data_IF_573197745850
#
_entry.id   IF_573197745850
#
_cell.length_a   1.000
_cell.length_b   1.000
_cell.length_c   1.000
_cell.angle_alpha   90.00
_cell.angle_beta   90.00
_cell.angle_gamma   90.00
#
_symmetry.space_group_name_H-M   'P 1'
#
loop_
_entity.id
_entity.type
_entity.pdbx_description
1 polymer ?
#
# COMPACT_ATOMS: atom_id res chain seq x y z
N UNK A 1 -7.84 69.78 -7.84
CA UNK A 1 -7.66 68.75 -7.46
C UNK A 1 -6.97 68.37 -6.41
N UNK A 2 -7.57 67.80 -5.56
CA UNK A 2 -6.96 67.86 -3.75
C UNK A 2 -6.20 67.30 -3.56
N UNK A 3 -4.98 67.49 -3.55
CA UNK A 3 -3.59 66.64 -3.10
C UNK A 3 -3.49 65.73 -1.90
N UNK A 4 -4.28 66.04 -1.06
CA UNK A 4 -4.46 65.61 0.29
C UNK A 4 -5.61 64.00 0.12
N UNK A 5 -6.40 64.35 -0.94
CA UNK A 5 -7.02 63.41 -1.33
C UNK A 5 -6.54 62.06 -1.68
N UNK A 6 -5.83 62.34 -2.90
CA UNK A 6 -5.06 61.78 -3.61
C UNK A 6 -3.58 61.02 -2.92
N UNK A 7 -3.21 61.82 -2.02
CA UNK A 7 -2.27 61.17 -0.27
C UNK A 7 -3.08 60.21 0.27
N UNK A 8 -4.02 60.24 0.84
CA UNK A 8 -5.27 59.25 1.90
C UNK A 8 -5.30 58.40 0.84
N UNK A 9 -5.78 58.32 -0.57
CA UNK A 9 -6.15 57.11 -1.22
C UNK A 9 -4.86 56.34 -1.14
N UNK A 10 -3.51 56.82 -1.56
CA UNK A 10 -2.20 56.12 -2.02
C UNK A 10 -2.26 55.52 -0.38
N UNK A 11 -2.03 56.21 0.56
CA UNK A 11 -2.08 55.46 1.86
C UNK A 11 -2.72 54.23 2.45
N UNK A 12 -4.01 54.81 1.96
CA UNK A 12 -5.15 53.31 1.96
C UNK A 12 -5.12 51.96 1.58
N UNK A 13 -4.65 52.27 -0.24
CA UNK A 13 -4.03 51.64 -1.42
C UNK A 13 -3.03 50.68 -0.79
N UNK A 14 -1.99 51.27 0.02
CA UNK A 14 -0.50 50.51 0.21
C UNK A 14 -1.07 49.54 1.19
N UNK A 15 -1.90 50.41 2.09
CA UNK A 15 -2.39 49.47 3.95
C UNK A 15 -3.03 48.22 2.93
N UNK A 16 -4.04 48.40 2.07
CA UNK A 16 -4.74 47.02 1.70
C UNK A 16 -3.53 46.10 0.85
N UNK A 17 -2.96 46.79 0.25
CA UNK A 17 -2.00 45.98 -0.53
C UNK A 17 -1.07 44.87 -0.05
N UNK A 18 -0.65 45.98 1.82
CA UNK A 18 0.41 44.93 2.37
C UNK A 18 -0.52 43.72 3.23
N UNK A 19 -2.05 44.09 3.08
CA UNK A 19 -2.38 43.48 4.40
C UNK A 19 -2.44 42.06 2.92
N UNK A 20 -2.79 42.25 2.01
CA UNK A 20 -3.16 41.11 1.51
C UNK A 20 -2.14 40.59 0.42
N UNK A 21 -0.73 41.33 0.22
CA UNK A 21 0.73 40.36 0.60
C UNK A 21 0.97 39.67 2.02
N UNK A 22 0.57 40.16 2.57
CA UNK A 22 0.65 39.39 4.46
C UNK A 22 0.35 37.85 4.34
N UNK A 23 -1.15 37.98 4.18
CA UNK A 23 -2.15 36.65 4.49
C UNK A 23 -1.89 35.76 3.07
N UNK A 24 -1.76 36.02 1.72
CA UNK A 24 -1.08 35.85 0.62
C UNK A 24 0.30 34.47 1.11
N UNK A 25 1.31 35.41 1.30
CA UNK A 25 2.51 35.06 1.85
C UNK A 25 2.53 33.90 3.13
N UNK A 26 1.81 34.55 4.23
CA UNK A 26 1.32 33.38 5.02
C UNK A 26 0.54 32.08 4.70
N UNK A 27 -0.18 32.17 3.58
CA UNK A 27 -1.09 30.98 3.00
C UNK A 27 0.21 30.14 2.41
N UNK A 28 0.72 31.13 1.58
CA UNK A 28 1.98 29.77 0.63
C UNK A 28 2.63 29.00 1.50
N UNK A 29 3.20 29.88 2.92
CA UNK A 29 4.25 29.51 3.75
C UNK A 29 3.51 28.19 4.65
N UNK A 30 1.91 28.37 4.64
CA UNK A 30 1.64 27.56 5.39
C UNK A 30 0.95 26.10 4.56
N UNK A 31 0.77 26.38 3.23
CA UNK A 31 0.89 25.53 2.02
C UNK A 31 2.37 24.90 2.19
N UNK A 32 3.50 25.07 2.25
CA UNK A 32 4.61 24.86 2.02
C UNK A 32 5.12 23.68 3.10
N UNK A 33 4.65 24.22 3.91
CA UNK A 33 4.62 23.66 5.34
C UNK A 33 3.90 22.15 5.47
N UNK A 34 2.83 22.47 5.37
CA UNK A 34 1.82 21.26 5.18
C UNK A 34 2.19 20.34 3.57
N UNK A 35 3.15 20.56 2.97
CA UNK A 35 3.45 20.13 1.58
C UNK A 35 4.41 19.19 2.33
N UNK A 36 5.64 19.87 2.73
CA UNK A 36 7.24 19.38 3.47
C UNK A 36 6.94 18.71 4.43
N UNK A 37 5.89 18.43 5.44
CA UNK A 37 5.59 17.98 6.52
C UNK A 37 4.77 16.30 5.36
N UNK A 38 3.47 16.12 4.63
CA UNK A 38 3.47 14.71 4.01
C UNK A 38 4.50 14.07 3.37
N UNK A 39 5.49 15.39 2.44
CA UNK A 39 6.98 14.76 2.13
C UNK A 39 7.40 13.83 2.90
N UNK A 40 7.86 14.39 4.20
CA UNK A 40 8.62 13.77 4.67
C UNK A 40 8.17 12.37 5.46
N UNK A 41 6.41 12.36 5.33
CA UNK A 41 5.89 11.59 5.87
C UNK A 41 5.80 10.57 4.99
N UNK A 42 6.08 10.58 3.66
CA UNK A 42 5.85 9.32 2.33
C UNK A 42 7.28 9.09 2.06
N UNK A 43 8.20 9.12 2.94
CA UNK A 43 9.50 9.05 2.72
C UNK A 43 9.42 7.69 3.64
N UNK A 44 8.85 7.94 4.71
CA UNK A 44 8.91 7.03 5.67
C UNK A 44 8.31 5.98 5.28
N UNK A 45 6.99 6.27 4.90
CA UNK A 45 6.04 5.12 4.56
C UNK A 45 6.34 4.10 3.29
N UNK A 46 7.50 4.95 2.14
CA UNK A 46 8.01 4.01 0.94
C UNK A 46 9.01 3.43 2.12
N UNK A 47 9.98 3.41 3.29
CA UNK A 47 10.80 3.03 3.54
C UNK A 47 10.48 1.83 3.99
N UNK A 48 8.83 1.85 4.87
CA UNK A 48 8.19 1.12 5.53
C UNK A 48 7.64 -0.18 4.40
N UNK A 49 7.43 0.35 3.31
CA UNK A 49 6.68 -0.27 1.71
C UNK A 49 8.30 -1.09 1.83
N UNK A 50 9.07 -0.82 1.77
CA UNK A 50 10.43 -1.50 1.19
C UNK A 50 10.66 -2.69 1.90
N UNK A 51 10.41 -2.11 3.27
CA UNK A 51 10.63 -3.32 4.16
C UNK A 51 9.92 -4.12 4.38
N UNK A 52 8.51 -4.38 4.13
CA UNK A 52 7.48 -5.13 4.21
C UNK A 52 8.21 -6.06 2.42
N UNK A 53 7.97 -5.58 1.88
CA UNK A 53 8.55 -6.04 0.76
C UNK A 53 9.96 -7.44 0.57
N UNK A 54 10.74 -6.29 1.23
CA UNK A 54 12.04 -7.18 1.24
C UNK A 54 11.32 -8.47 2.27
N UNK A 55 10.76 -8.04 3.74
CA UNK A 55 10.32 -9.10 4.36
C UNK A 55 9.79 -10.47 3.88
N UNK A 56 8.92 -10.13 3.00
CA UNK A 56 8.33 -11.34 2.30
C UNK A 56 8.68 -11.57 1.20
N UNK A 57 9.60 -11.42 0.55
CA UNK A 57 9.95 -12.07 -0.41
C UNK A 57 11.58 -12.81 0.37
N UNK A 58 11.90 -12.46 1.35
CA UNK A 58 12.34 -13.46 2.62
C UNK A 58 11.74 -14.64 3.31
N UNK A 59 10.75 -14.91 3.31
CA UNK A 59 9.96 -16.19 3.65
C UNK A 59 10.59 -17.04 3.22
N UNK A 60 11.05 -17.82 4.21
CA UNK A 60 11.74 -19.25 3.91
C UNK A 60 10.24 -20.22 4.31
N UNK A 61 10.62 -20.97 2.80
CA UNK A 61 9.74 -22.00 2.90
C UNK A 61 10.30 -22.83 3.43
N UNK A 62 9.26 -23.57 4.09
CA UNK A 62 9.38 -24.48 5.32
C UNK A 62 10.49 -25.51 4.33
N UNK A 63 11.43 -26.38 5.23
CA UNK A 63 12.27 -26.80 4.89
C UNK A 63 12.08 -28.26 4.26
N UNK A 64 11.54 -28.44 3.20
CA UNK A 64 10.82 -29.81 3.14
C UNK A 64 12.32 -30.46 1.82
N UNK A 65 12.97 -30.25 1.32
CA UNK A 65 14.28 -30.19 0.49
C UNK A 65 15.73 -29.43 0.96
N UNK A 66 16.46 -29.94 1.75
CA UNK A 66 17.35 -29.26 1.48
C UNK A 66 18.47 -29.77 0.00
N UNK A 67 18.17 -30.40 -0.22
CA UNK A 67 18.32 -31.54 -2.01
C UNK A 67 18.26 -30.39 -2.62
N UNK A 68 17.37 -29.44 -2.81
CA UNK A 68 16.92 -28.97 -4.10
C UNK A 68 17.34 -27.68 -4.52
N UNK A 69 18.76 -27.75 -5.34
CA UNK A 69 19.46 -27.02 -5.72
C UNK A 69 19.90 -25.25 -4.70
N UNK A 70 20.14 -24.55 -5.52
CA UNK A 70 20.71 -22.79 -5.12
C UNK A 70 19.30 -22.45 -5.38
N UNK A 71 18.63 -22.09 -4.67
CA UNK A 71 17.03 -21.52 -4.38
C UNK A 71 17.62 -20.10 -5.07
N UNK A 72 17.15 -19.93 -6.43
CA UNK A 72 17.16 -18.40 -7.06
C UNK A 72 16.24 -17.69 -5.63
N UNK A 73 17.25 -16.80 -5.31
CA UNK A 73 16.72 -16.38 -3.97
C UNK A 73 14.99 -15.52 -4.48
N UNK A 74 13.67 -15.70 -3.57
CA UNK A 74 12.85 -15.03 -4.19
C UNK A 74 12.46 -13.72 -4.73
N UNK A 75 13.21 -12.75 -3.78
CA UNK A 75 14.53 -11.48 -3.71
C UNK A 75 13.94 -11.50 -5.66
N UNK A 76 14.83 -12.33 -6.27
CA UNK A 76 15.08 -12.15 -7.17
C UNK A 76 14.35 -12.18 -8.60
N UNK A 77 12.87 -13.38 -8.22
CA UNK A 77 11.77 -13.92 -8.14
C UNK A 77 11.01 -12.75 -8.77
N UNK A 78 10.60 -11.79 -7.62
CA UNK A 78 10.19 -10.40 -7.90
C UNK A 78 10.61 -9.59 -8.51
N UNK A 79 11.52 -9.30 -8.84
CA UNK A 79 12.29 -8.48 -9.83
C UNK A 79 12.28 -8.92 -11.44
N UNK A 80 11.33 -10.09 -11.74
CA UNK A 80 11.79 -10.81 -12.86
C UNK A 80 10.25 -10.52 -13.75
N UNK A 81 10.43 -9.79 -15.26
CA UNK A 81 9.09 -9.14 -15.50
C UNK A 81 8.18 -10.10 -15.57
N UNK A 82 7.09 -9.77 -15.19
CA UNK A 82 6.02 -10.34 -15.05
C UNK A 82 4.86 -10.77 -16.55
N UNK A 83 4.47 -11.96 -16.61
CA UNK A 83 3.90 -12.33 -17.53
C UNK A 83 2.22 -12.12 -17.78
N UNK A 84 2.00 -11.61 -17.08
CA UNK A 84 0.24 -11.12 -17.54
C UNK A 84 0.33 -9.65 -18.05
N UNK A 85 -0.68 -9.64 -18.62
CA UNK A 85 -1.23 -8.41 -19.03
C UNK A 85 -2.86 -7.55 -18.34
N UNK A 86 -3.36 -8.34 -18.14
CA UNK A 86 -4.76 -8.57 -17.68
C UNK A 86 -5.58 -8.95 -16.52
N UNK A 87 -4.95 -10.56 -15.93
CA UNK A 87 -5.28 -11.14 -14.72
C UNK A 87 -4.05 -12.18 -14.33
N UNK A 88 -3.68 -12.44 -13.56
CA UNK A 88 -2.53 -13.17 -13.04
C UNK A 88 -3.38 -14.67 -12.83
N UNK A 89 -4.55 -14.44 -12.50
CA UNK A 89 -5.35 -16.09 -12.49
C UNK A 89 -5.44 -16.59 -13.70
N UNK A 90 -6.17 -15.88 -14.72
CA UNK A 90 -6.51 -16.47 -15.86
C UNK A 90 -5.04 -16.59 -16.99
N UNK A 91 -4.16 -15.89 -16.82
CA UNK A 91 -3.04 -15.90 -18.37
C UNK A 91 -1.86 -17.11 -17.46
N UNK A 92 -1.63 -16.62 -16.04
CA UNK A 92 -0.75 -17.79 -15.15
C UNK A 92 -1.07 -18.78 -14.50
N UNK A 93 -1.78 -18.81 -13.45
CA UNK A 93 -2.12 -19.28 -12.11
C UNK A 93 -3.02 -20.29 -12.40
N UNK A 94 -4.31 -20.30 -13.17
CA UNK A 94 -5.27 -21.04 -13.53
C UNK A 94 -4.41 -22.32 -13.62
N UNK A 95 -3.81 -22.93 -14.61
CA UNK A 95 -2.92 -24.43 -14.57
C UNK A 95 -2.05 -25.20 -12.92
N UNK A 96 -1.77 -24.06 -12.34
CA UNK A 96 -1.21 -24.58 -10.95
C UNK A 96 -2.57 -24.33 -9.91
N UNK A 97 -3.85 -23.93 -10.18
CA UNK A 97 -4.57 -24.44 -9.47
C UNK A 97 -5.74 -25.08 -10.01
N UNK A 98 -5.60 -26.13 -10.70
CA UNK A 98 -6.40 -26.88 -10.77
C UNK A 98 -5.64 -27.67 -11.21
N UNK A 99 -4.33 -28.08 -11.22
CA UNK A 99 -3.37 -29.09 -10.54
C UNK A 99 -3.38 -29.41 -9.09
N UNK A 100 -3.98 -28.47 -8.42
CA UNK A 100 -3.94 -28.32 -6.97
C UNK A 100 -4.83 -29.09 -6.74
N UNK A 101 -6.05 -28.97 -7.23
CA UNK A 101 -7.16 -29.36 -7.64
C UNK A 101 -7.46 -30.88 -7.39
N UNK A 102 -6.84 -31.38 -8.44
CA UNK A 102 -6.53 -32.88 -8.95
C UNK A 102 -5.72 -33.81 -7.79
N UNK A 103 -4.89 -33.12 -8.03
CA UNK A 103 -4.19 -33.94 -6.78
C UNK A 103 -4.82 -33.94 -4.86
N UNK A 104 -5.46 -32.76 -4.87
CA UNK A 104 -5.99 -32.83 -3.70
C UNK A 104 -7.30 -33.93 -3.81
N UNK A 105 -8.42 -33.73 -4.57
CA UNK A 105 -9.60 -34.55 -5.15
C UNK A 105 -8.51 -35.75 -4.84
N UNK A 106 -7.47 -36.21 -5.96
CA UNK A 106 -6.84 -37.59 -5.69
C UNK A 106 -6.57 -37.87 -4.29
N UNK A 107 -5.87 -37.36 -3.36
CA UNK A 107 -5.29 -37.75 -2.36
C UNK A 107 -6.64 -37.70 -1.42
N UNK A 108 -7.92 -37.16 -1.40
CA UNK A 108 -9.05 -37.14 -0.35
C UNK A 108 -9.70 -38.89 -0.61
N UNK A 109 -9.75 -38.96 -2.05
CA UNK A 109 -9.99 -40.46 -2.68
C UNK A 109 -9.14 -41.85 -2.32
N UNK A 110 -7.92 -41.33 -2.24
CA UNK A 110 -7.10 -42.44 -1.57
C UNK A 110 -7.38 -42.39 0.31
N UNK A 111 -7.52 -41.31 0.99
CA UNK A 111 -8.00 -40.76 2.41
C UNK A 111 -9.03 -41.62 2.48
N UNK A 112 -10.06 -41.73 1.85
CA UNK A 112 -11.31 -42.21 2.27
C UNK A 112 -11.17 -43.58 1.86
N UNK A 113 -10.14 -44.30 1.16
CA UNK A 113 -10.60 -46.28 0.87
C UNK A 113 -9.53 -46.26 2.21
N UNK A 114 -8.76 -45.52 2.58
CA UNK A 114 -7.58 -46.11 3.98
C UNK A 114 -8.16 -46.00 4.84
N UNK A 115 -8.84 -45.24 5.29
CA UNK A 115 -9.85 -44.75 6.06
C UNK A 115 -10.86 -45.90 5.95
N UNK A 116 -12.11 -46.56 5.24
CA UNK A 116 -12.96 -47.64 5.01
C UNK A 116 -12.09 -48.78 5.02
N UNK A 117 -10.52 -49.14 5.43
CA UNK A 117 -9.76 -50.54 5.43
C UNK A 117 -9.41 -50.68 6.69
N UNK A 118 -8.55 -49.51 6.97
CA UNK A 118 -8.11 -49.89 8.53
C UNK A 118 -9.36 -49.07 9.44
N UNK A 119 -9.18 -49.51 10.81
CA UNK A 119 -9.75 -49.14 11.67
C UNK A 119 -9.87 -47.60 12.52
N UNK A 120 -9.89 -46.64 11.01
CA UNK A 120 -9.53 -44.96 11.12
C UNK A 120 -8.30 -44.64 11.62
N UNK A 121 -7.31 -45.36 11.84
CA UNK A 121 -5.70 -45.04 12.09
C UNK A 121 -5.30 -44.62 10.80
N UNK A 122 -4.47 -43.28 10.73
CA UNK A 122 -4.07 -43.10 9.87
C UNK A 122 -2.39 -42.41 9.74
N UNK A 123 -2.21 -43.31 9.99
CA UNK A 123 -0.70 -43.04 10.82
C UNK A 123 0.65 -42.03 9.18
N UNK A 124 0.02 -42.01 8.16
CA UNK A 124 0.97 -41.73 7.18
C UNK A 124 -0.14 -40.94 6.46
N UNK A 125 -1.07 -39.47 7.62
CA UNK A 125 -2.04 -38.89 6.90
C UNK A 125 -1.42 -37.99 5.83
N UNK A 126 -0.48 -36.97 6.69
CA UNK A 126 0.61 -35.93 5.56
C UNK A 126 1.05 -36.69 4.58
N UNK A 127 1.86 -37.62 4.35
CA UNK A 127 2.72 -38.21 3.51
C UNK A 127 1.61 -38.12 2.41
N UNK A 128 0.70 -38.60 2.05
CA UNK A 128 -0.71 -39.02 1.02
C UNK A 128 -0.72 -37.48 0.67
N UNK A 129 -0.38 -36.41 1.53
CA UNK A 129 -1.06 -35.14 0.59
C UNK A 129 0.65 -34.54 0.10
N UNK A 130 1.63 -35.25 -0.05
CA UNK A 130 2.92 -34.55 -0.73
C UNK A 130 2.31 -34.16 -1.69
N UNK A 131 2.09 -34.45 -3.02
CA UNK A 131 1.63 -33.96 -3.94
C UNK A 131 0.95 -32.37 -4.11
N UNK A 132 0.26 -32.77 -3.45
CA UNK A 132 -0.87 -31.40 -2.59
C UNK A 132 0.15 -30.11 -2.29
N UNK A 133 1.73 -30.76 -1.76
CA UNK A 133 1.80 -29.87 -1.17
C UNK A 133 3.04 -29.42 -2.20
N UNK A 134 3.46 -30.07 -3.01
CA UNK A 134 4.49 -30.02 -4.25
C UNK A 134 3.85 -28.68 -4.65
N UNK A 135 2.55 -29.18 -5.56
CA UNK A 135 1.55 -28.22 -5.90
C UNK A 135 1.47 -26.92 -5.73
N UNK A 136 1.14 -26.98 -4.31
CA UNK A 136 0.54 -25.34 -3.57
C UNK A 136 2.28 -24.69 -3.29
N UNK A 137 3.48 -25.11 -3.35
CA UNK A 137 4.88 -25.06 -3.19
C UNK A 137 4.97 -24.08 -4.94
N UNK A 138 4.74 -24.62 -5.82
CA UNK A 138 5.17 -24.50 -7.19
C UNK A 138 3.86 -23.32 -7.19
N UNK A 139 2.94 -23.25 -7.06
CA UNK A 139 1.79 -21.97 -7.03
C UNK A 139 2.43 -20.58 -6.23
N UNK A 140 3.01 -20.70 -5.21
CA UNK A 140 3.87 -19.83 -3.86
C UNK A 140 4.46 -19.42 -5.34
N UNK A 141 5.51 -19.98 -5.63
CA UNK A 141 6.63 -20.07 -6.51
C UNK A 141 6.73 -19.28 -8.13
N UNK A 142 5.25 -19.33 -8.46
CA UNK A 142 4.75 -18.58 -9.48
C UNK A 142 4.07 -17.36 -9.20
N UNK A 143 3.20 -17.30 -7.48
CA UNK A 143 2.92 -16.09 -7.12
C UNK A 143 4.20 -15.03 -6.91
N UNK A 144 5.60 -15.49 -6.37
CA UNK A 144 6.38 -14.74 -6.25
C UNK A 144 7.19 -14.22 -7.40
N UNK A 145 7.03 -15.07 -9.08
CA UNK A 145 7.41 -14.70 -10.24
C UNK A 145 6.66 -13.13 -10.78
N UNK A 146 5.17 -13.35 -10.74
CA UNK A 146 4.28 -12.41 -11.48
C UNK A 146 4.00 -11.34 -10.04
N UNK A 147 4.97 -11.15 -9.22
CA UNK A 147 4.89 -10.21 -8.49
C UNK A 147 5.26 -8.70 -9.27
N UNK A 148 3.95 -7.70 -9.32
CA UNK A 148 4.34 -6.74 -10.53
C UNK A 148 6.15 -5.94 -10.04
N UNK A 149 6.89 -5.97 -10.76
CA UNK A 149 8.25 -5.42 -10.43
C UNK A 149 8.02 -3.59 -10.35
N UNK A 150 8.62 -3.86 -8.52
CA UNK A 150 8.49 -2.60 -8.15
C UNK A 150 9.61 -1.92 -8.22
N UNK A 151 9.53 -0.05 -8.24
CA UNK A 151 9.74 0.85 -8.77
C UNK A 151 11.05 1.14 -7.64
N UNK A 152 11.88 -0.01 -7.92
CA UNK A 152 13.22 0.16 -7.07
C UNK A 152 14.05 0.29 -7.83
N UNK A 153 15.59 0.39 -6.85
CA UNK A 153 16.77 0.70 -7.47
C UNK A 153 17.44 -0.89 -7.22
N UNK A 154 17.75 -1.37 -7.79
CA UNK A 154 18.50 -2.98 -8.37
C UNK A 154 19.37 -2.89 -9.64
N UNK A 155 20.79 -3.60 -9.17
CA UNK A 155 22.21 -3.42 -10.07
C UNK A 155 21.67 -4.77 -11.06
N UNK A 156 21.91 -4.22 -12.45
CA UNK A 156 21.73 -5.62 -13.17
C UNK A 156 23.01 -5.75 -14.16
N UNK A 157 22.88 -7.48 -14.19
CA UNK A 157 24.12 -7.83 -14.94
C UNK A 157 23.65 -8.31 -16.19
N UNK A 158 24.03 -7.88 -17.11
CA UNK A 158 23.15 -8.97 -18.97
C UNK A 158 22.09 -8.97 -18.32
N UNK A 159 20.87 -7.99 -18.01
CA UNK A 159 19.78 -7.84 -18.08
C UNK A 159 19.10 -8.30 -16.99
N UNK A 160 19.84 -8.97 -16.28
CA UNK A 160 19.56 -9.99 -14.95
C UNK A 160 19.61 -8.76 -13.85
N UNK A 161 18.98 -8.89 -12.41
CA UNK A 161 18.77 -8.01 -11.40
C UNK A 161 19.92 -8.89 -10.50
N UNK A 162 20.82 -7.96 -10.24
CA UNK A 162 21.99 -9.29 -9.81
C UNK A 162 21.97 -8.80 -8.19
N UNK A 163 21.67 -7.95 -7.70
CA UNK A 163 21.29 -6.92 -6.15
C UNK A 163 20.31 -5.90 -5.90
N UNK A 164 19.58 -6.15 -5.12
CA UNK A 164 18.49 -5.05 -4.87
C UNK A 164 19.26 -4.31 -3.61
N UNK A 165 19.55 -3.27 -4.24
CA UNK A 165 19.21 -2.21 -3.08
C UNK A 165 18.08 -1.01 -2.54
N UNK A 166 17.73 -1.12 -3.13
CA UNK A 166 15.77 -1.11 -2.49
C UNK A 166 14.67 -1.50 -3.34
N UNK A 167 13.56 -2.10 -2.89
CA UNK A 167 12.13 -2.56 -3.86
C UNK A 167 11.67 -1.24 -4.16
N UNK A 168 11.61 -0.35 -3.29
CA UNK A 168 10.76 1.25 -3.67
C UNK A 168 12.26 1.99 -3.41
N UNK A 169 11.69 3.01 -4.54
CA UNK A 169 12.74 4.30 -4.52
C UNK A 169 11.98 5.56 -3.57
N UNK A 170 12.85 5.87 -2.14
CA UNK A 170 11.97 6.59 -1.24
C UNK A 170 12.40 8.41 -1.88
N UNK A 171 12.63 8.79 -2.79
CA UNK A 171 13.01 9.71 -3.33
C UNK A 171 11.35 10.72 -3.74
N UNK A 172 10.74 10.84 -2.55
CA UNK A 172 9.12 11.58 -3.13
C UNK A 172 9.28 13.16 -3.11
N UNK A 173 9.37 13.87 -4.09
CA UNK A 173 7.52 13.48 -5.19
C UNK A 173 8.50 12.97 -6.04
N UNK A 174 9.81 12.80 -6.42
CA UNK A 174 10.33 12.64 -8.11
C UNK A 174 9.73 10.73 -8.02
N UNK A 175 9.17 10.01 -7.44
CA UNK A 175 8.91 8.56 -7.58
C UNK A 175 7.68 8.61 -7.81
N UNK A 176 6.85 9.55 -7.87
CA UNK A 176 5.07 9.55 -7.63
C UNK A 176 4.61 8.98 -8.60
N UNK A 177 5.01 9.17 -10.07
CA UNK A 177 4.74 8.84 -10.90
C UNK A 177 4.26 7.41 -11.16
N UNK A 178 6.05 7.03 -10.94
CA UNK A 178 6.47 5.71 -11.11
C UNK A 178 5.60 4.65 -10.16
N UNK A 179 5.39 4.93 -8.85
CA UNK A 179 4.48 4.62 -7.45
C UNK A 179 3.47 4.09 -8.54
N UNK A 180 2.74 5.45 -9.00
CA UNK A 180 1.00 4.96 -8.88
C UNK A 180 0.54 4.31 -10.09
N UNK A 181 1.79 4.18 -11.16
CA UNK A 181 1.66 3.06 -12.12
C UNK A 181 1.84 1.49 -11.82
N UNK A 182 2.80 1.33 -10.41
CA UNK A 182 3.12 0.05 -10.12
C UNK A 182 1.98 0.12 -9.30
N UNK A 183 1.19 0.82 -8.50
CA UNK A 183 0.09 0.69 -7.44
C UNK A 183 -1.13 -0.02 -8.48
N UNK A 184 -1.24 0.62 -9.69
CA UNK A 184 -2.34 0.12 -10.34
C UNK A 184 -2.18 -1.36 -10.97
N UNK A 185 -0.46 -1.37 -10.69
CA UNK A 185 -0.40 -2.96 -11.46
C UNK A 185 -0.76 -4.21 -10.20
N UNK A 186 -0.13 -3.68 -9.11
CA UNK A 186 -0.50 -4.05 -7.49
C UNK A 186 -1.80 -4.40 -7.12
N UNK A 187 -2.51 -3.48 -7.28
CA UNK A 187 -3.83 -3.43 -7.12
C UNK A 187 -4.83 -5.00 -7.64
N UNK A 188 -4.28 -4.73 -9.09
CA UNK A 188 -4.84 -5.76 -9.73
C UNK A 188 -4.10 -7.40 -9.46
N UNK A 189 -3.14 -7.37 -9.25
CA UNK A 189 -2.33 -8.42 -8.70
C UNK A 189 -3.04 -8.87 -7.17
N UNK A 190 -3.03 -8.02 -6.44
CA UNK A 190 -3.68 -8.23 -5.10
C UNK A 190 -4.77 -9.07 -5.21
N UNK A 191 -5.96 -8.17 -5.90
CA UNK A 191 -7.06 -8.87 -6.27
C UNK A 191 -7.48 -10.29 -6.65
N UNK A 192 -6.22 -10.72 -7.56
CA UNK A 192 -5.84 -12.05 -7.74
C UNK A 192 -5.90 -13.05 -7.00
N UNK A 193 -4.30 -13.04 -6.47
CA UNK A 193 -4.28 -13.51 -5.53
C UNK A 193 -5.06 -13.68 -4.03
N UNK A 194 -5.62 -12.63 -3.78
CA UNK A 194 -7.25 -12.76 -2.67
C UNK A 194 -8.04 -13.81 -3.19
N UNK A 195 -8.25 -14.04 -4.28
CA UNK A 195 -9.40 -14.48 -5.25
C UNK A 195 -8.98 -16.11 -5.03
N UNK A 196 -7.40 -16.36 -5.02
CA UNK A 196 -7.29 -17.24 -4.42
C UNK A 196 -6.58 -18.03 -3.75
N UNK A 197 -6.22 -17.27 -2.62
CA UNK A 197 -6.44 -17.57 -1.44
C UNK A 197 -8.48 -17.84 -0.92
N UNK A 198 -8.84 -17.75 -1.29
CA UNK A 198 -9.95 -18.40 -0.66
C UNK A 198 -10.31 -19.97 -1.46
N UNK A 199 -9.84 -19.97 -2.74
CA UNK A 199 -10.30 -21.01 -3.10
C UNK A 199 -8.95 -21.76 -2.66
N UNK A 200 -8.28 -21.88 -2.35
CA UNK A 200 -7.55 -22.55 -1.79
C UNK A 200 -7.42 -22.97 -0.24
N UNK A 201 -8.32 -21.88 0.31
CA UNK A 201 -8.62 -21.85 1.74
C UNK A 201 -9.30 -23.45 2.55
N UNK A 202 -10.39 -24.32 2.14
CA UNK A 202 -10.80 -24.99 2.07
C UNK A 202 -9.34 -26.43 2.31
N UNK A 203 -9.15 -26.34 1.30
CA UNK A 203 -7.31 -26.98 0.91
C UNK A 203 -6.74 -26.67 2.21
N UNK A 204 -6.49 -25.59 1.83
CA UNK A 204 -5.29 -25.43 3.29
C UNK A 204 -6.00 -25.74 4.67
N UNK A 205 -7.10 -25.82 4.92
CA UNK A 205 -7.77 -26.36 6.02
C UNK A 205 -7.86 -27.27 6.43
N UNK A 206 -7.83 -28.21 5.33
CA UNK A 206 -7.93 -29.65 5.63
C UNK A 206 -7.08 -30.23 5.70
N UNK A 207 -5.73 -29.60 5.14
CA UNK A 207 -4.18 -29.90 5.73
C UNK A 207 -3.71 -29.67 6.69
N UNK A 208 -4.26 -28.74 6.98
CA UNK A 208 -3.75 -28.40 8.61
C UNK A 208 -4.89 -29.56 9.65
N UNK A 209 -5.93 -29.92 9.28
CA UNK A 209 -6.99 -31.14 10.46
C UNK A 209 -5.91 -32.06 10.32
N UNK A 210 -5.52 -32.84 8.94
CA UNK A 210 -4.94 -34.02 8.79
C UNK A 210 -3.46 -34.04 9.44
N UNK A 211 -2.87 -32.52 9.42
CA UNK A 211 -1.48 -32.27 9.95
C UNK A 211 -1.73 -32.57 11.91
N UNK A 212 -3.08 -31.88 12.03
CA UNK A 212 -3.05 -32.12 14.17
C UNK A 212 -3.53 -33.31 14.13
N UNK A 213 -4.16 -34.19 13.56
CA UNK A 213 -4.77 -35.50 13.38
C UNK A 213 -3.30 -36.56 13.81
N UNK A 214 -2.27 -36.11 12.61
CA UNK A 214 -1.07 -36.88 12.64
C UNK A 214 -0.13 -36.52 14.12
N UNK A 215 -0.04 -35.43 14.27
CA UNK A 215 0.46 -34.40 15.52
C UNK A 215 0.11 -35.31 16.61
N UNK A 216 -1.28 -35.57 16.86
CA UNK A 216 -1.65 -36.20 18.23
C UNK A 216 -1.22 -37.73 17.92
N UNK A 217 -1.70 -38.58 16.88
CA UNK A 217 -1.58 -39.84 16.77
C UNK A 217 -0.14 -39.84 17.23
N UNK A 218 0.95 -38.86 16.33
CA UNK A 218 2.62 -38.94 16.95
C UNK A 218 3.01 -38.85 18.45
N UNK A 219 1.86 -38.20 18.85
CA UNK A 219 2.30 -37.83 20.67
C UNK A 219 1.65 -38.94 21.41
N UNK A 220 0.96 -39.57 21.03
CA UNK A 220 0.34 -40.51 21.48
C UNK A 220 1.61 -41.79 21.58
N UNK A 221 1.82 -41.64 20.15
CA UNK A 221 3.22 -43.08 19.50
C UNK A 221 4.15 -42.85 20.69
N UNK A 222 4.82 -41.64 20.76
CA UNK A 222 5.68 -40.55 21.78
C UNK A 222 5.51 -41.97 23.28
N UNK A 223 4.44 -41.12 23.73
CA UNK A 223 4.36 -41.61 25.13
C UNK A 223 4.46 -42.87 25.29
N UNK A 224 4.10 -44.03 23.74
CA UNK A 224 4.27 -45.44 24.12
C UNK A 224 5.56 -45.65 24.00
N UNK A 225 6.00 -45.69 23.43
CA UNK A 225 7.76 -45.76 22.97
C UNK A 225 7.92 -45.13 24.13
N UNK A 226 8.01 -44.08 24.83
CA UNK A 226 9.05 -43.94 26.00
C UNK A 226 8.57 -44.82 27.03
N UNK A 227 7.47 -45.99 27.37
CA UNK A 227 7.22 -46.96 28.04
C UNK A 227 8.19 -48.21 27.42
N UNK A 228 8.58 -48.13 26.54
CA UNK A 228 9.38 -49.19 25.86
C UNK A 228 11.00 -48.60 25.79
N UNK A 229 11.27 -47.34 26.43
CA UNK A 229 12.85 -46.77 26.39
C UNK A 229 13.38 -46.78 25.35
N UNK A 230 13.43 -45.94 23.70
CA UNK A 230 13.78 -46.24 22.72
C UNK A 230 13.72 -44.36 22.53
N UNK A 231 15.04 -43.75 22.85
CA UNK A 231 15.18 -42.11 23.09
C UNK A 231 15.84 -41.80 21.65
N UNK A 232 15.61 -42.62 20.60
CA UNK A 232 16.32 -42.40 19.32
C UNK A 232 15.09 -41.64 18.30
N UNK A 233 13.62 -42.24 18.40
CA UNK A 233 12.57 -42.56 18.10
C UNK A 233 12.15 -41.20 18.55
N UNK A 234 12.20 -40.50 19.70
CA UNK A 234 11.29 -39.64 20.42
C UNK A 234 12.01 -38.44 19.45
N UNK A 235 13.54 -37.93 19.05
CA UNK A 235 13.69 -36.87 18.53
C UNK A 235 13.10 -37.05 17.29
N UNK A 236 13.18 -37.84 15.73
CA UNK A 236 13.26 -38.22 14.92
C UNK A 236 11.41 -37.19 14.66
N UNK A 237 10.83 -37.65 15.62
CA UNK A 237 8.99 -37.22 16.22
C UNK A 237 8.93 -36.15 16.63
N UNK A 238 9.82 -35.54 17.23
CA UNK A 238 9.45 -34.16 17.65
C UNK A 238 9.88 -32.95 16.73
N UNK A 239 11.08 -33.59 15.59
CA UNK A 239 11.68 -32.92 14.85
C UNK A 239 10.30 -32.50 13.36
N UNK A 240 9.92 -33.97 13.33
CA UNK A 240 8.36 -33.77 12.46
C UNK A 240 7.38 -33.07 12.54
N UNK A 241 6.85 -32.86 14.31
CA UNK A 241 5.92 -32.20 14.16
C UNK A 241 6.24 -30.42 14.64
N UNK A 242 7.78 -30.46 14.41
CA UNK A 242 7.76 -28.97 14.33
C UNK A 242 8.31 -28.18 12.73
N UNK A 243 8.23 -29.30 11.92
CA UNK A 243 8.49 -29.43 10.13
C UNK A 243 6.94 -28.99 10.33
N UNK A 244 6.31 -29.86 10.73
CA UNK A 244 4.46 -29.72 10.44
C UNK A 244 4.37 -28.13 10.80
N UNK A 245 4.69 -27.69 11.80
CA UNK A 245 3.97 -26.56 12.46
C UNK A 245 4.77 -25.54 11.06
N UNK A 246 5.63 -25.53 11.37
CA UNK A 246 6.53 -24.25 10.56
C UNK A 246 5.44 -24.51 9.18
N UNK A 247 5.49 -25.15 8.05
CA UNK A 247 4.44 -25.39 7.26
C UNK A 247 3.58 -24.20 7.27
N UNK A 248 2.53 -24.74 8.10
CA UNK A 248 1.17 -23.97 8.24
C UNK A 248 1.65 -22.42 8.80
N UNK A 249 2.76 -21.96 10.06
CA UNK A 249 3.22 -20.52 9.85
C UNK A 249 3.65 -19.90 8.70
N UNK A 250 3.83 -20.45 7.44
CA UNK A 250 4.55 -19.93 6.28
C UNK A 250 3.39 -19.54 5.55
N UNK A 251 1.92 -20.47 5.15
CA UNK A 251 1.08 -20.01 4.31
C UNK A 251 0.41 -18.58 5.45
N UNK A 252 0.26 -18.49 6.07
CA UNK A 252 -0.34 -17.40 7.40
C UNK A 252 0.13 -16.14 7.39
N UNK A 253 2.04 -16.56 7.17
CA UNK A 253 2.68 -14.88 7.08
C UNK A 253 2.59 -14.52 5.90
N UNK A 254 2.89 -15.44 4.56
CA UNK A 254 3.34 -15.17 3.32
C UNK A 254 1.77 -13.79 2.76
N UNK A 255 0.38 -14.25 3.64
CA UNK A 255 -1.25 -13.48 3.08
C UNK A 255 -0.87 -12.29 4.32
N UNK A 256 -0.71 -12.98 5.85
CA UNK A 256 -0.52 -11.66 6.25
C UNK A 256 0.44 -10.30 6.15
N UNK A 257 1.87 -10.83 5.61
CA UNK A 257 2.85 -9.87 4.75
C UNK A 257 2.21 -9.24 3.36
N UNK A 258 1.55 -9.86 2.57
CA UNK A 258 1.03 -9.36 1.64
C UNK A 258 -0.13 -8.56 1.73
N UNK A 259 -1.11 -8.69 2.75
CA UNK A 259 -2.35 -7.86 3.00
C UNK A 259 -1.44 -6.38 3.80
N UNK A 260 -0.32 -6.68 4.62
CA UNK A 260 0.24 -5.48 4.93
C UNK A 260 0.91 -4.91 4.11
N UNK A 261 1.46 -5.23 2.93
CA UNK A 261 2.08 -4.55 1.74
C UNK A 261 0.51 -3.42 1.04
N UNK A 262 -0.27 -4.36 0.86
CA UNK A 262 -1.46 -3.58 0.46
C UNK A 262 -2.18 -2.13 1.32
N UNK A 263 -1.67 -2.46 2.65
CA UNK A 263 -2.28 -1.43 3.35
C UNK A 263 -1.66 -0.49 3.48
N UNK A 264 0.22 -0.67 2.91
CA UNK A 264 0.77 0.19 2.99
C UNK A 264 0.73 1.36 1.73
N UNK A 265 0.49 0.06 0.64
CA UNK A 265 0.23 0.93 -0.44
C UNK A 265 -0.91 2.22 -0.78
N UNK A 266 -1.93 1.12 -0.30
CA UNK A 266 -3.32 2.46 0.03
C UNK A 266 -3.21 3.40 0.93
N UNK A 267 -2.36 3.49 1.98
CA UNK A 267 -2.21 4.85 2.72
C UNK A 267 -1.15 5.70 1.93
N UNK A 268 0.05 4.83 1.53
CA UNK A 268 0.61 5.94 0.67
C UNK A 268 -0.03 6.53 -0.29
N UNK A 269 -0.98 5.88 -1.24
CA UNK A 269 -1.71 6.68 -2.23
C UNK A 269 -2.44 7.75 -1.41
N UNK A 270 -2.95 7.78 -0.64
CA UNK A 270 -3.75 8.91 0.50
C UNK A 270 -3.26 9.93 0.69
N UNK A 271 -2.25 9.76 1.50
CA UNK A 271 -1.20 10.63 1.59
C UNK A 271 -0.44 11.40 0.35
N UNK A 272 -0.55 11.03 -0.34
CA UNK A 272 -0.24 11.35 -2.04
C UNK A 272 -1.23 12.27 -2.35
N UNK A 273 -2.61 11.80 -2.29
CA UNK A 273 -3.76 12.57 -2.63
C UNK A 273 -3.54 14.20 -1.78
N UNK A 274 -2.92 13.64 -0.50
CA UNK A 274 -3.20 15.03 0.27
C UNK A 274 -2.16 16.34 -0.03
N UNK A 275 -0.85 15.19 -0.22
CA UNK A 275 0.60 16.19 -0.62
C UNK A 275 -0.20 16.89 -1.99
N UNK A 276 -0.70 16.39 -2.53
CA UNK A 276 -1.04 17.16 -4.32
C UNK A 276 -2.62 17.97 -4.11
N UNK A 277 -3.17 17.79 -2.98
CA UNK A 277 -4.40 19.15 -2.89
C UNK A 277 -3.56 19.68 -2.17
N UNK A 278 -1.73 20.08 -1.36
CA UNK A 278 -1.41 21.50 -1.01
C UNK A 278 -0.92 21.46 -2.00
N UNK A 279 -0.30 21.11 -3.32
CA UNK A 279 0.68 21.39 -4.10
C UNK A 279 -0.85 22.06 -5.32
N UNK A 280 -1.51 21.32 -5.40
CA UNK A 280 -2.52 21.76 -6.55
C UNK A 280 -4.08 22.86 -5.83
N UNK A 281 -3.97 23.19 -4.71
CA UNK A 281 -4.77 24.46 -3.80
C UNK A 281 -4.04 25.49 -4.61
N UNK A 282 -3.91 25.52 -5.33
CA UNK A 282 -3.97 27.41 -5.74
C UNK A 282 -5.49 27.86 -5.87
N UNK A 283 -5.88 28.08 -4.76
CA UNK A 283 -7.18 28.48 -3.74
C UNK A 283 -7.68 29.59 -5.12
N UNK A 284 -7.99 29.41 -6.02
CA UNK A 284 -8.62 30.05 -7.10
C UNK A 284 -9.51 31.13 -6.23
N UNK A 285 -10.93 30.55 -5.56
CA UNK A 285 -11.58 30.96 -4.75
C UNK A 285 -10.81 32.40 -4.16
N UNK A 286 -9.78 31.66 -3.09
CA UNK A 286 -8.57 32.54 -2.06
C UNK A 286 -8.18 33.72 -3.14
N UNK A 287 -7.67 33.37 -4.01
CA UNK A 287 -7.32 34.34 -5.03
C UNK A 287 -7.97 35.44 -5.83
N UNK A 288 -9.43 34.96 -5.64
CA UNK A 288 -10.67 36.01 -5.59
C UNK A 288 -10.95 36.51 -4.79
N UNK A 289 -11.10 36.33 -4.09
CA UNK A 289 -11.32 36.88 -2.82
C UNK A 289 -9.89 38.51 -2.16
N UNK A 290 -8.85 37.83 -2.72
CA UNK A 290 -7.79 39.11 -2.77
C UNK A 290 -8.01 39.78 -4.19
N UNK A 291 -8.52 39.23 -5.09
CA UNK A 291 -9.03 40.12 -6.41
C UNK A 291 -10.00 41.32 -5.49
N UNK A 292 -10.80 40.54 -5.08
CA UNK A 292 -12.48 41.18 -4.86
C UNK A 292 -12.02 42.01 -3.76
N UNK A 293 -10.88 42.22 -3.13
CA UNK A 293 -10.39 43.37 -2.09
C UNK A 293 -9.58 44.17 -2.84
N UNK A 294 -8.82 43.79 -3.95
CA UNK A 294 -8.05 45.10 -4.50
C UNK A 294 -9.19 45.89 -5.21
N UNK A 295 -9.87 45.33 -6.09
CA UNK A 295 -11.11 45.64 -6.29
C UNK A 295 -12.10 46.79 -5.73
N UNK A 296 -12.71 46.30 -4.54
CA UNK A 296 -12.86 46.65 -3.69
C UNK A 296 -12.58 48.09 -2.73
N UNK A 297 -11.43 47.77 -2.35
CA UNK A 297 -10.85 48.61 -1.34
C UNK A 297 -9.81 49.76 -2.26
N UNK A 298 -9.45 49.22 -3.76
CA UNK A 298 -8.44 50.22 -4.55
C UNK A 298 -9.13 50.43 -5.65
N UNK A 299 -9.31 50.15 -6.56
CA UNK A 299 -10.23 50.61 -8.28
C UNK A 299 -11.48 51.10 -7.56
N UNK A 300 -12.00 50.64 -7.11
CA UNK A 300 -13.91 51.40 -7.13
C UNK A 300 -13.34 53.09 -6.41
N UNK A 301 -12.77 53.34 -5.09
CA UNK A 301 -12.70 54.36 -4.83
C UNK A 301 -11.92 55.36 -5.64
N UNK A 302 -10.75 54.56 -6.74
CA UNK A 302 -10.42 55.39 -7.59
C UNK A 302 -11.10 56.22 -8.62
N UNK A 303 -12.26 54.83 -9.08
CA UNK A 303 -12.88 55.50 -10.38
C UNK A 303 -14.01 56.22 -9.56
N UNK A 304 -14.57 55.83 -8.47
CA UNK A 304 -15.01 57.10 -7.98
C UNK A 304 -14.61 58.85 -7.37
N UNK A 305 -13.25 59.12 -7.76
CA UNK A 305 -12.23 59.97 -8.18
C UNK A 305 -11.60 60.33 -9.26
N UNK A 306 -11.97 59.91 -9.89
CA UNK A 306 -11.79 59.97 -12.02
C UNK A 306 -13.55 60.62 -12.24
N UNK A 307 -14.11 60.33 -11.92
CA UNK A 307 -16.15 60.12 -12.14
C UNK A 307 -16.72 61.16 -11.57
N UNK A 308 -16.92 62.52 -11.21
CA UNK A 308 -17.85 63.05 -10.55
C UNK A 308 -20.02 62.70 -10.61
N UNK A 309 -20.13 61.50 -10.68
CA UNK A 309 -21.39 60.68 -11.04
C UNK A 309 -22.43 61.21 -9.28
N UNK A 310 -23.84 61.41 -9.36
CA UNK A 310 -24.22 61.88 -8.33
C UNK A 310 -24.49 60.73 -6.66
N UNK A 311 -24.27 59.52 -7.34
CA UNK A 311 -24.08 58.09 -6.60
C UNK A 311 -22.97 58.24 -5.99
N UNK A 312 -21.84 58.50 -5.71
CA UNK A 312 -20.68 58.31 -5.33
C UNK A 312 -20.85 57.90 -3.51
N UNK A 313 -21.66 58.97 -2.59
CA UNK A 313 -22.11 58.17 -1.22
C UNK A 313 -22.17 56.32 -1.43
N UNK A 314 -23.11 56.16 -2.75
CA UNK A 314 -23.74 54.57 -2.42
C UNK A 314 -22.72 53.97 -2.50
N UNK A 315 -21.53 54.05 -4.11
CA UNK A 315 -20.44 53.41 -4.48
C UNK A 315 -19.55 53.17 -2.84
N UNK A 316 -19.24 54.29 -1.98
CA UNK A 316 -18.58 54.42 -0.92
C UNK A 316 -18.93 53.40 0.35
N UNK A 317 -20.39 53.29 0.14
CA UNK A 317 -20.71 52.22 1.30
C UNK A 317 -20.96 51.01 0.43
N UNK A 318 -21.16 50.58 -1.08
CA UNK A 318 -20.80 49.54 -1.42
C UNK A 318 -19.22 49.06 -1.46
N UNK A 319 -18.12 49.63 -1.49
CA UNK A 319 -16.23 49.47 -1.94
C UNK A 319 -16.64 48.92 0.01
N UNK A 320 -16.82 50.14 0.97
CA UNK A 320 -16.29 48.74 2.48
C UNK A 320 -17.40 48.27 2.50
N UNK A 321 -18.22 47.59 2.25
CA UNK A 321 -19.17 46.34 2.57
C UNK A 321 -18.65 45.45 2.03
N UNK A 322 -17.83 45.38 0.92
CA UNK A 322 -17.61 45.03 -0.60
C UNK A 322 -15.86 43.91 -0.11
N UNK A 323 -15.17 45.23 0.74
CA UNK A 323 -14.05 44.69 1.13
C UNK A 323 -14.27 44.00 2.16
N UNK A 324 -15.17 44.82 3.43
CA UNK A 324 -15.21 43.53 4.63
C UNK A 324 -15.75 42.31 4.33
N UNK A 325 -17.32 42.06 3.65
CA UNK A 325 -17.32 40.97 3.35
C UNK A 325 -16.15 40.21 2.36
N UNK A 326 -15.44 40.29 1.41
CA UNK A 326 -14.05 39.56 0.80
C UNK A 326 -12.86 39.41 1.53
N UNK A 327 -12.57 40.11 2.50
CA UNK A 327 -11.76 40.14 3.14
C UNK A 327 -12.57 38.50 4.54
N UNK A 328 -13.32 38.86 5.29
CA UNK A 328 -14.15 38.07 6.03
C UNK A 328 -14.21 36.57 5.26
N UNK A 329 -14.62 36.66 3.81
CA UNK A 329 -14.81 35.68 3.07
C UNK A 329 -13.85 34.72 2.48
N UNK A 330 -12.27 35.63 2.46
CA UNK A 330 -11.11 34.84 2.37
C UNK A 330 -10.55 34.19 4.06
N UNK A 331 -10.73 35.38 4.76
CA UNK A 331 -10.24 34.50 6.68
C UNK A 331 -10.89 33.12 6.72
N UNK A 332 -12.38 33.40 6.44
CA UNK A 332 -13.04 32.07 6.83
C UNK A 332 -12.53 30.70 5.96
N UNK A 333 -12.27 31.27 4.09
CA UNK A 333 -12.14 29.75 3.69
C UNK A 333 -10.48 29.90 4.07
N UNK A 334 -9.53 30.56 4.20
CA UNK A 334 -8.14 30.23 4.90
C UNK A 334 -8.58 29.18 6.09
N UNK A 335 -9.14 29.60 7.24
CA UNK A 335 -9.53 29.11 8.23
C UNK A 335 -10.20 27.48 8.41
N UNK A 336 -10.83 27.38 7.19
CA UNK A 336 -11.65 26.15 6.36
C UNK A 336 -10.61 25.31 5.97
N UNK A 337 -9.89 25.84 5.29
CA UNK A 337 -8.93 24.56 4.56
C UNK A 337 -7.75 24.40 5.59
N UNK A 338 -7.36 25.45 6.76
CA UNK A 338 -6.57 24.97 7.95
C UNK A 338 -7.25 23.56 8.62
N UNK A 339 -8.38 24.07 8.99
CA UNK A 339 -9.52 23.27 10.02
C UNK A 339 -10.19 22.11 9.43
N UNK A 340 -10.00 21.76 8.10
CA UNK A 340 -10.90 20.90 7.45
C UNK A 340 -9.43 20.06 7.06
N UNK A 341 -8.64 19.72 7.75
CA UNK A 341 -6.99 18.89 7.72
C UNK A 341 -7.54 17.61 9.43
#
# INVERSE_FOLDING_TARGET
MNLDYFSTLAGVSTTVISIIMVFYASYIIYLRQQRDKYREMLIREFQELDKLIHKWSLLEEYSLLEWAGPRIGKYLQILSQENWHKSVIEEVLRPYLKQIQKEFKSAQEQEMKLRSQTERILVAGPAMYLKVKFALRDLFEAIYREFPQPPGEFDVSDGIPVKVRLFMKYNFPQNREEFQKWKKRFDIFFQDIHKVYYQLRPILHHLVDIHNESIKQTLDTIKEIQKYGVPWAEEGLKKAIELEKDEMKYYNEFLELLLQIKYKNDVIADKIAKYDAYTYKRGSLTVLCFVGMAVTGIILPLFALFYEPSWMRLLGIISGMGFGLTSLFAVLLIYREITAT
#
